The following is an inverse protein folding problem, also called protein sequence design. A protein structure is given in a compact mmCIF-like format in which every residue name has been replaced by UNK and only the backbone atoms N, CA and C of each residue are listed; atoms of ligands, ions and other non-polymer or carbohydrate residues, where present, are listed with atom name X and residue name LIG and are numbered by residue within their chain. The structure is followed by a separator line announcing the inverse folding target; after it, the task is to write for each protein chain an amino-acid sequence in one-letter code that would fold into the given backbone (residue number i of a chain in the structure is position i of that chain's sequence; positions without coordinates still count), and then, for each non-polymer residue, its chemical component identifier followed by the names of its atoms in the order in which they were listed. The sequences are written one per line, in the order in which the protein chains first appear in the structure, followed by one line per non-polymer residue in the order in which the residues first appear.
data_IF_187350347329
#
_entry.id   IF_187350347329
#
_cell.length_a   1.000
_cell.length_b   1.000
_cell.length_c   1.000
_cell.angle_alpha   90.00
_cell.angle_beta   90.00
_cell.angle_gamma   90.00
#
_symmetry.space_group_name_H-M   'P 1'
#
loop_
_entity.id
_entity.type
_entity.pdbx_description
1 polymer ?
#
# COMPACT_ATOMS: atom_id res chain seq x y z
N UNK A 1 12.57 11.58 -14.08
CA UNK A 1 12.12 11.63 -12.67
C UNK A 1 11.23 10.14 -12.60
N UNK A 2 11.94 10.13 -11.62
CA UNK A 2 11.54 8.48 -10.94
C UNK A 2 10.21 8.50 -10.74
N UNK A 3 9.25 7.19 -11.37
CA UNK A 3 7.86 7.00 -11.25
C UNK A 3 7.84 5.76 -10.40
N UNK A 4 8.97 5.40 -9.94
CA UNK A 4 8.72 5.09 -8.28
C UNK A 4 7.91 5.27 -7.69
N UNK A 5 7.21 4.38 -6.75
CA UNK A 5 6.64 4.82 -5.18
C UNK A 5 7.56 5.38 -4.31
N UNK A 6 7.14 6.37 -3.65
CA UNK A 6 8.21 6.67 -2.28
C UNK A 6 7.79 5.69 -1.50
N UNK A 7 8.67 5.30 -0.82
CA UNK A 7 8.28 4.22 0.35
C UNK A 7 8.14 5.60 1.90
N UNK A 8 7.77 5.37 2.49
CA UNK A 8 6.88 5.70 3.90
C UNK A 8 8.55 5.74 4.71
N UNK A 9 8.77 6.98 5.38
CA UNK A 9 9.73 7.46 6.65
C UNK A 9 9.04 6.29 7.61
N UNK A 10 7.92 6.01 7.92
CA UNK A 10 7.85 4.17 8.87
C UNK A 10 7.42 3.22 8.16
N UNK A 11 6.90 2.26 8.86
CA UNK A 11 6.36 1.08 8.60
C UNK A 11 5.06 1.10 8.78
N UNK A 12 4.26 0.50 7.35
CA UNK A 12 2.95 0.59 7.13
C UNK A 12 2.62 0.54 8.16
N UNK A 13 2.54 -0.03 9.30
CA UNK A 13 1.77 0.05 10.69
C UNK A 13 1.63 1.11 11.04
N UNK A 14 2.79 2.19 10.97
CA UNK A 14 2.51 3.54 11.70
C UNK A 14 1.91 4.59 10.72
N UNK A 15 1.99 4.12 9.52
CA UNK A 15 1.05 5.44 8.77
C UNK A 15 -0.34 5.52 9.13
N UNK A 16 -0.79 6.94 9.08
CA UNK A 16 -1.98 7.62 9.17
C UNK A 16 -2.76 6.39 8.20
N UNK A 17 -4.10 6.71 8.04
CA UNK A 17 -5.14 6.36 7.33
C UNK A 17 -4.92 6.69 5.70
N UNK A 18 -4.74 8.53 5.90
CA UNK A 18 -4.38 9.22 4.76
C UNK A 18 -3.22 8.48 4.05
N UNK A 19 -2.33 8.24 4.87
CA UNK A 19 -0.98 8.17 4.10
C UNK A 19 -0.90 6.46 3.67
N UNK A 20 -2.01 5.81 4.09
CA UNK A 20 -2.17 4.25 3.66
C UNK A 20 -2.48 4.28 2.52
N UNK A 21 -3.35 5.43 2.56
CA UNK A 21 -4.66 5.54 1.29
C UNK A 21 -3.76 6.08 0.04
N UNK A 22 -2.76 7.49 0.07
CA UNK A 22 -2.06 7.55 -0.75
C UNK A 22 -0.73 6.70 -1.53
N UNK A 23 -0.02 6.10 -0.18
CA UNK A 23 1.07 5.30 -0.79
C UNK A 23 0.26 3.90 -2.00
N UNK A 24 -1.18 3.51 -1.08
CA UNK A 24 -2.03 2.60 -1.72
C UNK A 24 -1.90 2.68 -3.47
N UNK A 25 -2.34 3.81 -3.56
CA UNK A 25 -2.57 4.69 -5.14
C UNK A 25 -1.18 4.59 -5.85
N UNK A 26 -0.27 4.90 -5.05
CA UNK A 26 0.69 5.22 -5.72
C UNK A 26 1.28 3.60 -5.94
N UNK A 27 1.01 2.94 -5.39
CA UNK A 27 1.37 1.13 -5.82
C UNK A 27 0.96 0.79 -7.12
N UNK A 28 -0.94 0.67 -6.50
CA UNK A 28 -1.78 0.23 -7.68
C UNK A 28 -1.37 1.20 -8.89
N UNK A 29 -0.78 2.73 -8.85
CA UNK A 29 -0.17 3.23 -10.32
C UNK A 29 0.84 2.76 -10.94
N UNK A 30 1.80 2.44 -9.99
CA UNK A 30 3.01 2.23 -10.38
C UNK A 30 3.43 0.61 -11.28
N UNK A 31 2.13 -0.41 -10.54
CA UNK A 31 1.60 -1.74 -10.84
C UNK A 31 0.97 -1.79 -12.50
N UNK A 32 0.15 -0.44 -12.45
CA UNK A 32 -0.22 -0.15 -13.93
C UNK A 32 0.48 0.05 -15.08
N UNK A 33 1.36 0.98 -14.88
CA UNK A 33 2.60 1.21 -15.67
C UNK A 33 3.70 0.60 -16.19
N UNK A 34 3.77 -0.51 -15.46
CA UNK A 34 5.11 -1.64 -15.09
C UNK A 34 4.08 -2.32 -16.39
N UNK A 35 5.55 -2.71 -17.22
CA UNK A 35 4.99 -4.67 -18.39
C UNK A 35 4.93 -5.62 -17.01
N UNK A 36 4.60 -6.33 -17.84
CA UNK A 36 4.00 -7.97 -17.15
C UNK A 36 5.18 -8.42 -16.82
N UNK A 37 6.37 -8.06 -17.18
CA UNK A 37 7.78 -9.07 -17.17
C UNK A 37 8.80 -7.99 -16.41
N UNK A 38 8.39 -6.85 -15.93
CA UNK A 38 8.88 -6.28 -14.59
C UNK A 38 9.00 -6.87 -13.38
N UNK A 39 10.64 -7.08 -12.96
CA UNK A 39 11.00 -7.77 -11.63
C UNK A 39 10.29 -6.80 -10.70
N UNK A 40 9.99 -5.49 -11.10
CA UNK A 40 9.87 -4.73 -9.76
C UNK A 40 8.03 -4.63 -9.67
N UNK A 41 8.02 -5.46 -10.34
CA UNK A 41 6.29 -6.03 -10.09
C UNK A 41 6.11 -6.83 -8.93
N UNK A 42 6.52 -7.77 -8.87
CA UNK A 42 6.66 -8.44 -8.03
C UNK A 42 6.87 -7.66 -6.08
N UNK A 43 7.96 -7.25 -6.52
CA UNK A 43 8.15 -6.34 -5.18
C UNK A 43 7.20 -5.52 -4.74
N UNK A 44 6.34 -4.48 -5.66
CA UNK A 44 5.32 -3.82 -5.57
C UNK A 44 4.32 -4.44 -5.16
N UNK A 45 3.84 -5.41 -5.85
CA UNK A 45 3.09 -6.12 -5.51
C UNK A 45 2.92 -6.95 -4.05
N UNK A 46 4.10 -7.07 -3.11
CA UNK A 46 4.35 -7.44 -1.91
C UNK A 46 3.79 -5.95 -1.25
N UNK A 47 4.83 -5.02 -1.39
CA UNK A 47 4.32 -3.68 -0.47
C UNK A 47 2.39 -3.35 -0.92
N UNK A 48 2.13 -3.93 -1.87
CA UNK A 48 0.28 -3.30 -2.10
C UNK A 48 0.05 -4.72 -1.09
N UNK A 49 0.11 -5.50 -0.88
CA UNK A 49 -0.85 -6.62 -0.01
C UNK A 49 -0.66 -6.72 1.23
N UNK A 50 0.89 -5.62 1.50
CA UNK A 50 1.35 -5.79 3.19
C UNK A 50 0.05 -3.68 3.66
N UNK A 51 -0.06 -3.10 2.56
CA UNK A 51 -0.95 -2.05 2.79
C UNK A 51 -2.44 -2.01 2.90
N UNK A 52 -2.85 -3.39 2.11
CA UNK A 52 -4.19 -3.85 2.07
C UNK A 52 -4.43 -4.93 3.57
N UNK A 53 -3.43 -5.09 3.67
CA UNK A 53 -3.77 -6.09 5.22
C UNK A 53 -3.98 -5.51 6.23
N UNK A 54 -2.86 -4.15 6.28
CA UNK A 54 -3.26 -3.25 7.60
C UNK A 54 -4.91 -2.87 7.27
N UNK A 55 -5.03 -2.22 6.16
CA UNK A 55 -5.94 -1.80 6.20
C UNK A 55 -7.21 -2.39 5.96
N UNK A 56 -7.05 -3.80 6.21
CA UNK A 56 -8.14 -4.83 6.63
C UNK A 56 -8.13 -4.75 8.31
N UNK A 57 -7.21 -4.84 8.79
CA UNK A 57 -6.63 -5.03 10.01
C UNK A 57 -7.37 -3.78 10.46
N UNK A 58 -7.16 -2.80 10.27
CA UNK A 58 -7.90 -1.54 10.89
C UNK A 58 -9.13 -1.24 10.89
N UNK A 59 -9.90 -1.78 9.90
CA UNK A 59 -11.27 -1.86 9.33
C UNK A 59 -11.73 -3.23 10.68
N UNK A 60 -11.58 -4.01 10.64
CA UNK A 60 -11.63 -5.07 11.72
C UNK A 60 -11.79 -4.33 12.84
N UNK A 61 -10.91 -4.23 13.36
CA UNK A 61 -10.85 -3.09 14.64
C UNK A 61 -12.01 -1.98 14.81
N UNK A 62 -12.20 -1.40 13.55
CA UNK A 62 -13.12 -0.15 13.82
C UNK A 62 -14.46 -1.02 13.67
N UNK A 63 -14.60 -2.26 13.13
CA UNK A 63 -16.18 -2.53 13.21
C UNK A 63 -16.20 -3.58 14.36
N UNK A 64 -15.02 -4.04 15.13
CA UNK A 64 -14.92 -4.52 16.63
C UNK A 64 -15.56 -3.40 17.62
N UNK A 65 -15.35 -2.10 17.76
CA UNK A 65 -15.34 -1.18 18.53
C UNK A 65 -16.37 -0.03 18.19
N UNK A 66 -17.65 -0.57 17.05
CA UNK A 66 -18.51 -0.20 16.92
C UNK A 66 -19.31 -0.64 17.55
N UNK A 67 -20.71 -0.34 18.79
CA UNK A 67 -21.30 -1.06 19.15
C UNK A 67 -22.82 -0.59 19.37
#
# INVERSE_FOLDING_TARGET
MDTAPQEPAHPVAALTTYELRDYRGQLERALRQLPARAEARALISRKLDDVLAEQDARARVSAASVR
#
